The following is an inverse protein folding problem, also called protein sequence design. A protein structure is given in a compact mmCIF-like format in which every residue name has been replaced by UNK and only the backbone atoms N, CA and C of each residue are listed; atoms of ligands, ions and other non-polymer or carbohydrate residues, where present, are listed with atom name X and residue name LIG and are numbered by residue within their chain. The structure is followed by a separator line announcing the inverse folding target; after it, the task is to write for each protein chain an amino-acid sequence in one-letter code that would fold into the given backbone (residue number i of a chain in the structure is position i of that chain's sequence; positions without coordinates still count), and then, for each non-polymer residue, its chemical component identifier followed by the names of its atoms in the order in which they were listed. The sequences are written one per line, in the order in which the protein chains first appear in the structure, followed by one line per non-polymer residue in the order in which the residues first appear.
data_IF_027933679696
#
_entry.id   IF_027933679696
#
_cell.length_a   1.000
_cell.length_b   1.000
_cell.length_c   1.000
_cell.angle_alpha   90.00
_cell.angle_beta   90.00
_cell.angle_gamma   90.00
#
_symmetry.space_group_name_H-M   'P 1'
#
loop_
_entity.id
_entity.type
_entity.pdbx_description
1 polymer ?
#
# COMPACT_ATOMS: atom_id res chain seq x y z
N UNK A 1 41.79 -9.57 35.97
CA UNK A 1 40.68 -8.64 35.13
C UNK A 1 40.50 -8.97 34.20
N UNK A 2 39.53 -10.13 33.59
CA UNK A 2 38.97 -10.63 32.51
C UNK A 2 37.63 -9.50 31.90
N UNK A 3 37.94 -8.85 30.64
CA UNK A 3 37.23 -8.40 30.09
C UNK A 3 36.22 -9.40 29.22
N UNK A 4 34.58 -8.72 29.12
CA UNK A 4 33.99 -8.96 27.89
C UNK A 4 33.06 -9.82 28.00
N UNK A 5 32.26 -10.16 28.96
CA UNK A 5 31.23 -10.90 28.35
C UNK A 5 29.81 -10.82 27.51
N UNK A 6 30.57 -10.45 26.31
CA UNK A 6 29.64 -10.29 24.78
C UNK A 6 29.07 -11.94 24.31
N UNK A 7 28.34 -12.07 25.03
CA UNK A 7 27.73 -13.41 24.73
C UNK A 7 27.15 -13.53 23.01
N UNK A 8 28.69 -13.75 22.55
CA UNK A 8 28.33 -14.71 21.04
C UNK A 8 26.92 -14.90 20.77
N UNK A 9 26.39 -14.63 20.12
CA UNK A 9 25.06 -15.55 19.79
C UNK A 9 25.56 -16.81 18.78
N UNK A 10 24.65 -17.68 19.23
CA UNK A 10 25.37 -19.31 18.39
C UNK A 10 25.17 -19.31 17.33
N UNK A 11 26.33 -19.41 16.02
CA UNK A 11 26.14 -19.45 14.83
C UNK A 11 24.43 -19.65 14.23
N UNK A 12 24.04 -21.06 14.91
CA UNK A 12 22.72 -21.42 14.70
C UNK A 12 21.36 -20.64 15.07
N UNK A 13 21.82 -19.78 16.16
CA UNK A 13 20.66 -18.59 16.49
C UNK A 13 21.12 -17.52 15.72
N UNK A 14 22.17 -17.25 14.84
CA UNK A 14 21.97 -15.79 14.35
C UNK A 14 21.49 -16.54 12.60
N UNK A 15 21.88 -18.15 12.55
CA UNK A 15 21.51 -18.36 11.41
C UNK A 15 19.80 -18.76 11.01
N UNK A 16 19.34 -18.66 12.31
CA UNK A 16 17.74 -19.22 12.67
C UNK A 16 16.89 -17.46 12.31
N UNK A 17 18.02 -16.78 12.88
CA UNK A 17 17.23 -15.17 12.74
C UNK A 17 17.62 -15.03 11.46
N UNK A 18 18.71 -15.02 10.67
CA UNK A 18 18.81 -14.99 9.61
C UNK A 18 17.36 -15.40 8.22
N UNK A 19 17.16 -16.47 8.75
CA UNK A 19 16.37 -17.25 8.11
C UNK A 19 14.70 -16.88 8.37
N UNK A 20 14.84 -16.13 9.57
CA UNK A 20 13.65 -15.48 9.92
C UNK A 20 13.26 -14.56 9.19
N UNK A 21 14.41 -13.61 9.30
CA UNK A 21 14.15 -12.33 8.39
C UNK A 21 14.40 -12.47 6.83
N UNK A 22 14.12 -13.26 6.10
CA UNK A 22 14.02 -14.08 4.76
C UNK A 22 12.83 -14.42 4.26
N UNK A 23 11.95 -14.04 5.70
CA UNK A 23 10.46 -14.71 5.27
C UNK A 23 9.65 -13.22 5.14
N UNK A 24 8.70 -13.68 4.16
CA UNK A 24 7.77 -12.50 3.93
C UNK A 24 6.89 -11.94 5.13
N UNK A 25 7.15 -11.56 6.29
CA UNK A 25 6.24 -11.71 7.34
C UNK A 25 5.74 -9.93 7.61
N UNK A 26 5.97 -9.29 6.85
CA UNK A 26 4.82 -8.20 6.70
C UNK A 26 3.84 -8.57 5.64
N UNK A 27 3.82 -9.25 4.74
CA UNK A 27 3.17 -9.66 4.23
C UNK A 27 2.17 -10.60 4.36
N UNK A 28 2.43 -12.00 4.80
CA UNK A 28 1.85 -12.91 6.52
C UNK A 28 1.18 -11.77 7.22
N UNK A 29 1.65 -10.67 7.65
CA UNK A 29 0.89 -10.15 8.77
C UNK A 29 -0.20 -9.38 7.85
N UNK A 30 0.14 -8.47 7.16
CA UNK A 30 -1.25 -8.03 6.36
C UNK A 30 -2.29 -8.97 5.94
N UNK A 31 -2.04 -10.01 5.60
CA UNK A 31 -2.64 -10.76 5.03
C UNK A 31 -3.43 -11.40 6.06
N UNK A 32 -2.75 -11.72 7.02
CA UNK A 32 -3.99 -11.90 8.77
C UNK A 32 -4.87 -11.14 8.90
N UNK A 33 -4.28 -9.51 9.08
CA UNK A 33 -4.46 -8.77 9.37
C UNK A 33 -6.02 -7.95 8.68
N UNK A 34 -5.83 -8.31 7.51
CA UNK A 34 -7.41 -8.21 6.25
C UNK A 34 -8.08 -9.09 6.84
N UNK A 35 -7.84 -10.85 6.75
CA UNK A 35 -8.55 -11.85 6.73
C UNK A 35 -8.91 -11.51 8.63
N UNK A 36 -8.01 -11.50 9.80
CA UNK A 36 -9.07 -11.21 10.93
C UNK A 36 -10.01 -10.15 11.21
N UNK A 37 -10.29 -8.54 10.30
CA UNK A 37 -10.79 -7.34 10.13
C UNK A 37 -11.65 -7.81 9.64
N UNK A 38 -11.67 -8.84 7.92
CA UNK A 38 -12.62 -9.08 7.54
C UNK A 38 -14.03 -10.46 8.43
N UNK A 39 -13.56 -11.42 9.54
CA UNK A 39 -14.25 -12.02 9.95
C UNK A 39 -15.02 -11.00 11.36
N UNK A 40 -14.04 -9.87 11.49
CA UNK A 40 -14.87 -9.67 12.47
C UNK A 40 -16.29 -8.79 11.76
N UNK A 41 -15.89 -7.99 11.09
CA UNK A 41 -16.96 -7.39 10.08
C UNK A 41 -17.99 -8.73 9.31
N UNK A 42 -17.93 -9.58 9.52
CA UNK A 42 -18.79 -10.51 8.73
C UNK A 42 -19.54 -10.98 10.34
N UNK A 43 -19.20 -10.81 11.31
CA UNK A 43 -20.16 -11.50 12.44
C UNK A 43 -20.83 -10.07 13.09
N UNK A 44 -19.81 -9.24 12.67
CA UNK A 44 -20.54 -7.66 13.38
C UNK A 44 -21.75 -7.10 12.86
N UNK A 45 -22.55 -7.42 11.82
CA UNK A 45 -23.24 -6.96 10.86
C UNK A 45 -23.18 -7.08 9.24
N UNK A 46 -21.87 -7.93 8.43
CA UNK A 46 -21.44 -8.19 7.39
C UNK A 46 -20.23 -7.66 6.76
N UNK A 47 -19.98 -7.77 6.25
CA UNK A 47 -18.72 -7.14 5.19
C UNK A 47 -18.95 -6.15 4.37
N UNK A 48 -20.52 -6.59 3.89
CA UNK A 48 -21.05 -5.86 3.01
C UNK A 48 -21.68 -4.81 3.36
N UNK A 49 -21.92 -4.50 4.51
CA UNK A 49 -23.00 -3.24 5.05
C UNK A 49 -22.23 -2.25 5.66
N UNK A 50 -22.77 -1.31 4.88
CA UNK A 50 -22.04 0.53 5.22
C UNK A 50 -21.82 0.83 6.00
N UNK A 51 -22.64 0.71 6.86
CA UNK A 51 -22.78 1.20 8.15
C UNK A 51 -21.79 0.33 9.34
N UNK A 52 -21.23 -0.79 9.11
CA UNK A 52 -20.39 -2.06 9.62
C UNK A 52 -19.19 -1.76 8.86
N UNK A 53 -18.90 -1.23 7.67
CA UNK A 53 -17.75 -0.49 6.68
C UNK A 53 -17.26 0.50 7.46
N UNK A 54 -18.04 1.65 7.45
CA UNK A 54 -18.08 2.88 8.15
C UNK A 54 -17.36 2.62 10.17
N UNK A 55 -18.23 1.52 10.39
CA UNK A 55 -17.94 1.81 12.05
C UNK A 55 -16.20 0.95 12.24
N UNK A 56 -15.98 0.41 10.87
CA UNK A 56 -14.82 -0.46 11.15
C UNK A 56 -13.75 0.52 10.60
N UNK A 57 -13.52 1.46 10.36
CA UNK A 57 -12.83 2.58 9.54
C UNK A 57 -12.76 3.09 7.84
N UNK A 58 -13.68 2.17 7.40
CA UNK A 58 -13.89 2.39 5.88
C UNK A 58 -13.55 4.50 5.41
N UNK A 59 -13.48 4.61 4.55
CA UNK A 59 -13.27 5.95 3.56
C UNK A 59 -14.59 6.48 3.46
N UNK A 60 -14.35 7.25 4.41
CA UNK A 60 -15.88 8.45 4.30
C UNK A 60 -15.83 9.68 4.22
N UNK A 61 -15.81 10.09 3.43
CA UNK A 61 -15.11 12.16 3.73
C UNK A 61 -16.16 12.79 4.51
N UNK A 62 -17.74 12.85 5.06
CA UNK A 62 -17.75 12.94 6.09
C UNK A 62 -16.72 13.49 7.21
N UNK A 63 -16.79 12.11 7.85
CA UNK A 63 -15.84 11.52 9.03
C UNK A 63 -14.15 11.93 8.89
N UNK A 64 -13.78 12.00 7.56
CA UNK A 64 -12.69 12.51 7.05
C UNK A 64 -12.50 14.29 7.89
N UNK A 65 -13.96 14.68 7.68
CA UNK A 65 -13.92 16.06 7.38
C UNK A 65 -14.01 16.49 9.05
N UNK A 66 -14.34 15.59 9.22
CA UNK A 66 -14.97 15.63 10.91
C UNK A 66 -13.67 15.19 11.83
N UNK A 67 -12.67 15.04 11.39
CA UNK A 67 -11.32 14.61 11.85
C UNK A 67 -10.85 13.31 11.99
N UNK A 68 -11.75 12.40 11.34
CA UNK A 68 -10.97 10.84 11.70
C UNK A 68 -10.18 10.45 10.43
N UNK A 69 -9.09 11.21 10.61
CA UNK A 69 -7.83 11.14 9.76
C UNK A 69 -7.41 9.42 9.36
N UNK A 70 -7.59 8.83 10.47
CA UNK A 70 -6.96 7.48 10.38
C UNK A 70 -7.85 6.31 9.41
N UNK A 71 -9.15 7.15 8.81
CA UNK A 71 -9.86 6.99 7.56
C UNK A 71 -8.96 6.62 5.97
N UNK A 72 -7.38 7.30 6.11
CA UNK A 72 -6.72 7.23 5.05
C UNK A 72 -5.96 6.31 5.40
N UNK A 73 -5.98 5.12 6.27
CA UNK A 73 -4.95 4.27 6.35
C UNK A 73 -5.68 2.99 6.61
N UNK A 74 -7.08 2.74 7.43
CA UNK A 74 -7.52 1.78 8.09
C UNK A 74 -8.28 1.14 6.98
N UNK A 75 -8.92 1.50 5.64
CA UNK A 75 -9.53 0.96 4.57
C UNK A 75 -8.90 0.09 3.94
N UNK A 76 -7.43 -0.02 3.88
CA UNK A 76 -6.49 -0.51 3.51
C UNK A 76 -6.60 -2.10 4.24
N UNK A 77 -7.46 -2.55 5.18
CA UNK A 77 -7.32 -3.79 5.82
C UNK A 77 -8.80 -4.36 5.44
N UNK A 78 -9.62 -3.21 5.05
CA UNK A 78 -10.90 -3.78 5.11
C UNK A 78 -11.19 -4.33 3.49
N UNK A 79 -12.26 -5.09 3.71
CA UNK A 79 -12.74 -5.68 2.47
C UNK A 79 -14.36 -5.85 2.33
N UNK A 80 -14.68 -5.42 1.14
CA UNK A 80 -16.55 -5.32 0.72
C UNK A 80 -16.40 -6.83 0.39
N UNK A 81 -16.81 -8.03 0.88
CA UNK A 81 -17.23 -9.21 0.33
C UNK A 81 -16.04 -10.14 -0.05
N UNK A 82 -16.79 -11.59 -0.10
CA UNK A 82 -15.32 -12.48 0.18
C UNK A 82 -14.40 -12.37 -0.91
N UNK A 83 -15.28 -11.91 -2.50
CA UNK A 83 -14.37 -12.18 -3.70
C UNK A 83 -13.39 -11.07 -3.83
N UNK A 84 -13.70 -10.02 -3.15
CA UNK A 84 -12.55 -8.55 -3.21
C UNK A 84 -11.76 -9.12 -2.14
N UNK A 85 -11.93 -9.89 -0.84
CA UNK A 85 -10.70 -10.26 0.14
C UNK A 85 -10.23 -11.03 -0.68
N UNK A 86 -10.50 -12.34 -1.67
CA UNK A 86 -9.84 -13.26 -2.27
C UNK A 86 -8.81 -12.92 -3.14
N UNK A 87 -9.34 -11.90 -4.07
CA UNK A 87 -8.49 -11.23 -4.94
C UNK A 87 -7.59 -10.34 -4.79
N UNK A 88 -7.97 -9.30 -3.70
CA UNK A 88 -6.89 -8.88 -3.08
C UNK A 88 -5.60 -9.39 -2.33
N UNK A 89 -6.00 -10.78 -1.62
CA UNK A 89 -5.24 -11.32 -0.56
C UNK A 89 -3.91 -12.66 -1.40
N UNK A 90 -4.64 -12.64 -2.79
CA UNK A 90 -4.06 -13.26 -4.33
C UNK A 90 -2.94 -12.08 -4.70
N UNK A 91 -3.64 -11.03 -4.70
CA UNK A 91 -2.35 -10.13 -5.17
C UNK A 91 -1.22 -9.89 -4.17
N UNK A 92 -2.02 -9.63 -3.14
CA UNK A 92 -0.75 -9.17 -1.75
C UNK A 92 0.59 -10.33 -1.75
N UNK A 93 -0.12 -11.90 -1.57
CA UNK A 93 0.47 -12.43 -1.55
C UNK A 93 1.90 -12.89 -2.60
N UNK A 94 0.99 -13.18 -3.86
CA UNK A 94 2.33 -12.98 -4.91
C UNK A 94 3.41 -12.14 -5.55
N UNK A 95 2.29 -10.63 -5.24
CA UNK A 95 3.71 -9.21 -5.20
C UNK A 95 4.10 -9.27 -3.87
N UNK A 96 3.73 -8.99 -3.20
CA UNK A 96 4.13 -8.82 -1.66
C UNK A 96 5.27 -9.72 -1.43
N UNK A 97 5.33 -10.98 -1.32
CA UNK A 97 6.47 -12.10 -1.14
C UNK A 97 7.82 -11.09 -2.11
N UNK A 98 7.55 -11.19 -3.17
CA UNK A 98 8.66 -10.72 -4.41
C UNK A 98 8.95 -9.06 -3.84
N UNK A 99 8.24 -8.34 -3.58
CA UNK A 99 8.65 -7.06 -3.24
C UNK A 99 9.37 -6.71 -2.12
N UNK A 100 8.93 -7.37 -0.66
CA UNK A 100 9.09 -8.06 0.54
C UNK A 100 10.71 -8.27 0.35
N UNK A 101 10.80 -9.33 -0.09
CA UNK A 101 12.30 -9.35 -0.36
C UNK A 101 13.12 -8.91 -1.35
N UNK A 102 13.02 -7.93 -2.34
CA UNK A 102 13.59 -7.46 -2.88
C UNK A 102 13.74 -5.99 -1.67
N UNK A 103 12.79 -5.42 -1.74
CA UNK A 103 12.99 -3.88 -0.82
C UNK A 103 13.24 -4.19 1.41
N UNK A 104 13.06 -5.37 1.16
CA UNK A 104 13.22 -5.99 2.73
C UNK A 104 12.01 -5.52 3.42
N UNK A 105 12.11 -5.87 4.45
CA UNK A 105 10.11 -5.27 5.46
C UNK A 105 9.81 -4.14 5.63
N UNK A 106 10.87 -3.07 5.98
CA UNK A 106 10.29 -2.14 6.44
C UNK A 106 9.79 -1.22 5.44
N UNK A 107 10.59 -1.25 3.82
CA UNK A 107 10.68 -0.64 2.94
C UNK A 107 9.29 -1.06 2.04
N UNK A 108 9.10 -2.30 2.33
CA UNK A 108 8.05 -2.81 2.19
C UNK A 108 6.80 -2.26 2.54
N UNK A 109 6.55 -2.40 3.61
CA UNK A 109 5.79 -2.01 4.67
C UNK A 109 5.15 -0.42 4.54
N UNK A 110 6.43 0.39 4.83
CA UNK A 110 6.37 1.78 4.13
C UNK A 110 5.62 2.37 3.04
N UNK A 111 6.26 1.74 2.17
CA UNK A 111 5.71 1.79 0.55
C UNK A 111 3.82 1.30 0.07
N UNK A 112 3.86 0.36 0.88
CA UNK A 112 2.67 -0.28 1.08
C UNK A 112 1.38 0.61 2.18
N UNK A 113 1.69 0.85 3.08
CA UNK A 113 0.77 1.80 3.94
C UNK A 113 0.86 3.44 3.09
N UNK A 114 2.11 3.90 2.45
CA UNK A 114 1.80 5.25 2.65
C UNK A 114 1.33 5.32 1.21
N UNK A 115 1.14 4.35 -0.03
CA UNK A 115 0.65 4.43 -1.20
C UNK A 115 -0.32 4.49 -1.17
N UNK A 116 -0.79 3.48 -0.11
CA UNK A 116 -2.64 3.16 0.22
C UNK A 116 -3.35 4.28 0.67
N UNK A 117 -2.73 5.33 1.42
CA UNK A 117 -2.58 6.47 1.83
C UNK A 117 -3.04 7.09 0.95
N UNK A 118 -1.95 7.65 -0.20
CA UNK A 118 -2.29 8.36 -1.17
C UNK A 118 -3.28 7.98 -2.10
N UNK A 119 -4.01 6.53 -2.56
CA UNK A 119 -4.63 6.37 -3.00
C UNK A 119 -6.16 6.69 -2.04
N UNK A 120 -6.13 6.77 -0.97
CA UNK A 120 -7.46 7.14 0.17
C UNK A 120 -7.58 8.60 0.40
N UNK A 121 -6.51 8.75 -0.37
CA UNK A 121 -6.23 10.67 -0.15
C UNK A 121 -7.30 10.90 -2.00
N UNK A 122 -6.16 9.94 -2.64
CA UNK A 122 -7.25 10.40 -4.04
C UNK A 122 -8.76 9.97 -3.69
N UNK A 123 -8.95 9.24 -3.48
CA UNK A 123 -10.59 8.70 -3.49
C UNK A 123 -10.99 9.70 -2.56
N UNK A 124 -10.72 10.52 -1.37
CA UNK A 124 -11.12 11.57 -0.85
C UNK A 124 -11.40 12.69 -1.76
N UNK A 125 -10.48 13.03 -2.40
CA UNK A 125 -10.38 14.02 -3.43
C UNK A 125 -11.57 13.67 -4.44
N UNK A 126 -11.47 12.22 -5.09
CA UNK A 126 -12.67 12.62 -6.34
C UNK A 126 -13.94 11.81 -6.39
N UNK A 127 -13.54 10.93 -4.98
CA UNK A 127 -15.16 10.32 -4.85
C UNK A 127 -15.85 10.34 -3.40
N UNK A 128 -16.26 11.78 -3.72
CA UNK A 128 -16.93 12.54 -1.92
C UNK A 128 -18.16 11.73 -1.63
N UNK A 129 -18.91 11.09 -2.02
CA UNK A 129 -19.82 10.16 -2.05
C UNK A 129 -19.88 8.60 -1.93
N UNK A 130 -19.04 8.21 -1.79
CA UNK A 130 -18.84 6.84 -1.68
C UNK A 130 -17.75 6.68 -0.53
N UNK A 131 -17.91 5.40 0.02
CA UNK A 131 -17.52 4.42 1.08
C UNK A 131 -16.95 3.66 0.36
N UNK A 132 -15.14 3.56 0.84
CA UNK A 132 -14.26 2.80 -0.26
C UNK A 132 -13.60 2.41 1.32
N UNK A 133 -13.19 0.68 0.74
CA UNK A 133 -12.98 0.02 1.51
C UNK A 133 -11.71 -0.98 0.95
N UNK A 134 -10.70 -1.26 0.47
CA UNK A 134 -9.75 -2.51 -0.03
C UNK A 134 -8.17 -2.16 -0.02
N UNK A 135 -7.50 -3.19 0.32
CA UNK A 135 -5.87 -3.26 0.28
C UNK A 135 -5.82 -2.82 -1.61
N UNK A 136 -6.75 -2.54 -2.44
CA UNK A 136 -6.44 -2.24 -4.08
C UNK A 136 -5.28 -0.68 -4.21
N UNK A 137 -5.53 0.05 -3.71
CA UNK A 137 -4.84 1.31 -3.09
C UNK A 137 -3.50 1.34 -2.90
N UNK A 138 -2.83 0.29 -1.70
CA UNK A 138 -2.00 -0.24 -1.79
C UNK A 138 -1.55 -1.37 -2.27
N UNK A 139 -2.53 -2.30 -3.12
CA UNK A 139 -1.72 -2.99 -4.69
C UNK A 139 -1.60 -1.95 -5.57
N UNK A 140 -1.69 -1.32 -6.20
CA UNK A 140 -1.90 -0.10 -6.68
C UNK A 140 -0.65 0.16 -6.32
N UNK A 141 -0.09 0.68 -5.53
CA UNK A 141 0.99 1.23 -4.93
C UNK A 141 2.47 0.43 -5.40
N UNK A 142 2.14 -1.21 -4.93
CA UNK A 142 3.39 -1.92 -4.98
C UNK A 142 2.62 -2.06 -6.38
N UNK A 143 2.08 -2.26 -7.62
CA UNK A 143 2.53 -1.97 -8.95
C UNK A 143 3.37 -1.13 -9.19
N UNK A 144 3.01 0.35 -8.77
CA UNK A 144 3.77 1.53 -8.82
C UNK A 144 5.10 1.44 -8.66
N UNK A 145 5.70 0.72 -7.43
CA UNK A 145 6.90 0.42 -6.78
C UNK A 145 7.10 -0.56 -8.12
N UNK A 146 7.00 -1.40 -8.34
CA UNK A 146 7.37 -2.27 -9.55
C UNK A 146 7.85 -2.07 -10.85
N UNK A 147 6.95 -0.88 -11.20
CA UNK A 147 7.43 0.30 -12.39
C UNK A 147 8.71 0.68 -12.09
N UNK A 148 9.41 1.10 -11.11
CA UNK A 148 10.11 1.88 -10.42
C UNK A 148 11.50 1.09 -11.00
N UNK A 149 11.33 -0.32 -10.13
CA UNK A 149 12.21 -0.97 -10.52
C UNK A 149 12.59 -1.62 -11.55
N UNK A 150 11.51 -2.04 -12.19
CA UNK A 150 12.12 -2.58 -13.76
C UNK A 150 12.44 -0.65 -14.74
N UNK A 151 12.06 0.14 -14.44
CA UNK A 151 12.88 1.40 -14.83
C UNK A 151 14.14 1.18 -14.07
N UNK A 152 14.67 0.99 -13.51
CA UNK A 152 15.85 1.40 -12.37
C UNK A 152 16.51 0.09 -12.94
N UNK A 153 16.27 -1.10 -12.72
CA UNK A 153 17.23 -2.38 -12.62
C UNK A 153 16.87 -3.06 -14.13
N UNK A 154 17.11 -2.57 -15.48
CA UNK A 154 17.39 -3.15 -16.61
C UNK A 154 17.77 -4.01 -17.05
N UNK A 155 19.49 -4.06 -16.04
CA UNK A 155 20.09 -5.40 -16.40
C UNK A 155 19.55 -6.30 -15.38
N UNK A 156 18.57 -6.50 -14.82
CA UNK A 156 18.36 -7.90 -13.91
C UNK A 156 16.53 -8.47 -14.40
N UNK A 157 17.16 -9.74 -14.87
CA UNK A 157 15.85 -10.16 -15.59
C UNK A 157 14.59 -10.82 -14.63
N UNK A 158 14.75 -10.66 -13.74
CA UNK A 158 13.94 -11.27 -12.74
C UNK A 158 12.67 -10.18 -12.25
N UNK A 159 13.63 -8.82 -12.20
CA UNK A 159 12.65 -7.42 -11.78
C UNK A 159 11.88 -7.64 -13.31
N UNK A 160 12.68 -7.51 -14.23
CA UNK A 160 12.23 -7.08 -15.73
C UNK A 160 10.76 -8.05 -16.07
N UNK A 161 11.17 -8.81 -15.55
CA UNK A 161 9.69 -10.43 -15.54
C UNK A 161 8.48 -9.74 -14.66
N UNK A 162 9.24 -9.50 -13.46
CA UNK A 162 7.98 -9.17 -12.90
C UNK A 162 7.67 -7.71 -13.09
N UNK A 163 8.06 -6.54 -13.45
CA UNK A 163 7.82 -5.58 -13.99
C UNK A 163 7.11 -5.45 -15.31
N UNK A 164 6.81 -6.70 -16.40
CA UNK A 164 6.28 -7.10 -17.10
C UNK A 164 5.11 -7.68 -16.45
N UNK A 165 4.74 -8.62 -16.28
CA UNK A 165 3.88 -9.35 -15.56
C UNK A 165 2.96 -8.63 -14.75
N UNK A 166 3.52 -7.66 -14.27
CA UNK A 166 2.72 -6.81 -13.06
C UNK A 166 2.18 -5.79 -14.27
N UNK A 167 2.90 -5.08 -14.80
CA UNK A 167 2.62 -4.05 -15.80
C UNK A 167 1.24 -4.46 -16.81
N UNK A 168 0.65 -5.71 -17.06
CA UNK A 168 -0.04 -6.16 -17.97
C UNK A 168 -1.35 -6.31 -17.03
N UNK A 169 -1.05 -6.56 -15.89
CA UNK A 169 -2.23 -6.99 -14.87
C UNK A 169 -3.00 -5.14 -14.49
N UNK A 170 -1.78 -4.15 -14.41
CA UNK A 170 -2.13 -2.72 -14.20
C UNK A 170 -3.31 -2.26 -15.38
N UNK A 171 -2.60 -2.68 -16.27
CA UNK A 171 -3.23 -2.19 -17.59
C UNK A 171 -4.79 -2.81 -17.62
N UNK A 172 -4.78 -3.80 -17.39
CA UNK A 172 -6.09 -4.57 -17.76
C UNK A 172 -7.34 -3.79 -16.56
N UNK A 173 -6.37 -3.86 -15.08
CA UNK A 173 -7.19 -3.88 -13.97
C UNK A 173 -7.77 -1.93 -14.19
N UNK A 174 -6.21 -1.10 -14.98
CA UNK A 174 -6.93 0.15 -14.85
C UNK A 174 -8.66 0.86 -16.07
N UNK A 175 -8.23 -0.59 -17.23
CA UNK A 175 -9.12 -0.43 -17.79
C UNK A 175 -10.29 -1.04 -17.73
N UNK A 176 -10.56 -1.87 -16.97
CA UNK A 176 -11.35 -2.56 -16.21
C UNK A 176 -12.46 -1.31 -15.41
N UNK A 177 -11.15 -0.93 -14.84
CA UNK A 177 -11.93 0.04 -13.48
C UNK A 177 -12.81 1.52 -14.19
N UNK A 178 -12.06 1.98 -15.50
CA UNK A 178 -12.49 3.13 -16.33
C UNK A 178 -14.15 2.32 -16.82
N UNK A 179 -14.12 1.34 -16.61
CA UNK A 179 -15.76 1.09 -17.07
C UNK A 179 -16.45 0.79 -16.02
N UNK A 180 -16.09 0.25 -14.96
CA UNK A 180 -16.52 -0.29 -14.01
C UNK A 180 -17.00 1.23 -12.60
N UNK A 181 -18.01 1.87 -12.60
CA UNK A 181 -17.94 2.72 -11.66
C UNK A 181 -18.27 2.27 -10.00
N UNK A 182 -18.24 1.37 -9.70
CA UNK A 182 -17.99 0.36 -8.60
C UNK A 182 -16.24 0.49 -8.39
N UNK A 183 -15.71 0.41 -9.04
CA UNK A 183 -14.17 0.56 -8.93
C UNK A 183 -13.96 1.99 -8.61
N UNK A 184 -12.79 2.01 -7.36
CA UNK A 184 -12.32 3.47 -6.92
C UNK A 184 -11.24 3.46 -7.83
N UNK A 185 -11.45 4.18 -9.09
CA UNK A 185 -10.41 4.16 -9.87
C UNK A 185 -9.53 5.85 -9.61
N UNK A 186 -9.68 6.68 -9.07
CA UNK A 186 -9.56 7.79 -8.01
C UNK A 186 -8.11 7.00 -7.28
N UNK A 187 -8.69 6.33 -6.20
CA UNK A 187 -7.92 5.77 -5.59
C UNK A 187 -6.72 4.95 -6.05
N UNK A 188 -6.84 4.30 -7.41
CA UNK A 188 -5.79 3.18 -7.93
C UNK A 188 -4.64 4.35 -8.44
N UNK A 189 -5.09 5.46 -9.36
CA UNK A 189 -4.31 5.74 -9.43
C UNK A 189 -3.44 6.64 -8.70
N UNK A 190 -3.64 6.96 -7.57
CA UNK A 190 -3.27 7.94 -6.26
C UNK A 190 -2.44 7.26 -5.66
N UNK A 191 -2.73 5.44 -5.21
CA UNK A 191 -1.87 4.58 -5.47
C UNK A 191 -0.65 4.36 -5.83
N UNK A 192 -1.24 4.00 -7.28
CA UNK A 192 -0.31 3.95 -8.25
C UNK A 192 1.08 4.66 -8.24
N UNK A 193 0.80 6.22 -8.25
CA UNK A 193 1.65 7.41 -7.81
C UNK A 193 2.19 7.40 -6.73
N UNK A 194 1.78 7.37 -5.75
CA UNK A 194 1.99 6.98 -4.26
C UNK A 194 3.55 6.14 -4.34
N UNK A 195 3.25 4.85 -4.89
CA UNK A 195 4.18 3.91 -4.63
C UNK A 195 5.19 4.27 -5.66
N UNK A 196 5.05 4.62 -6.78
CA UNK A 196 6.26 5.36 -7.75
C UNK A 196 6.91 6.00 -6.72
N UNK A 197 5.96 7.36 -6.48
CA UNK A 197 7.14 8.10 -5.71
C UNK A 197 7.84 7.46 -4.58
N UNK A 198 7.07 6.64 -3.46
CA UNK A 198 7.70 6.87 -2.53
C UNK A 198 8.61 5.03 -2.64
N UNK A 199 8.63 4.30 -3.67
CA UNK A 199 10.02 3.72 -3.91
C UNK A 199 10.74 4.44 -4.46
N UNK A 200 10.69 5.55 -5.28
CA UNK A 200 11.86 6.19 -5.92
C UNK A 200 12.71 6.96 -4.14
N UNK A 201 11.78 7.46 -3.54
CA UNK A 201 12.41 8.02 -2.52
C UNK A 201 13.07 7.48 -0.98
N UNK A 202 12.30 6.10 -0.55
CA UNK A 202 13.09 4.96 0.46
C UNK A 202 13.51 3.89 -0.23
N UNK A 203 13.22 3.07 -1.47
CA UNK A 203 14.03 1.88 -1.67
C UNK A 203 15.40 1.58 -1.58
N UNK A 204 15.80 1.76 -2.32
CA UNK A 204 17.34 1.58 -3.05
C UNK A 204 18.34 2.23 -1.64
N UNK A 205 19.53 1.37 -1.42
CA UNK A 205 20.81 2.09 -0.95
C UNK A 205 21.68 1.98 -1.72
N UNK A 206 21.68 3.08 -2.57
CA UNK A 206 22.28 3.68 -4.00
C UNK A 206 23.49 4.52 -2.88
N UNK A 207 24.56 4.35 -2.96
CA UNK A 207 25.61 5.34 -2.45
C UNK A 207 26.06 6.36 -3.51
N UNK A 208 25.32 6.53 -4.74
CA UNK A 208 25.69 7.50 -5.74
C UNK A 208 25.17 9.01 -5.29
N UNK A 209 25.57 10.20 -5.27
CA UNK A 209 25.31 11.40 -4.76
C UNK A 209 24.06 11.86 -5.55
N UNK A 210 24.02 11.75 -6.94
CA UNK A 210 22.87 11.84 -7.36
C UNK A 210 21.62 11.35 -7.13
N UNK A 211 21.50 10.38 -6.73
CA UNK A 211 20.19 9.48 -5.98
C UNK A 211 19.78 10.38 -5.01
N UNK A 212 20.64 10.94 -4.03
CA UNK A 212 20.40 12.20 -2.82
C UNK A 212 19.30 12.88 -3.06
N UNK A 213 19.71 13.91 -4.32
CA UNK A 213 18.60 14.74 -5.07
C UNK A 213 17.20 13.93 -5.10
N UNK A 214 17.04 12.73 -6.09
CA UNK A 214 16.34 12.51 -6.60
C UNK A 214 15.36 11.93 -5.22
N UNK A 215 15.93 11.07 -4.45
CA UNK A 215 14.62 11.22 -3.20
C UNK A 215 14.15 12.19 -2.32
N UNK A 216 15.07 13.26 -2.41
CA UNK A 216 14.03 14.27 -1.52
C UNK A 216 13.24 15.18 -2.46
N UNK A 217 13.62 15.31 -3.60
CA UNK A 217 12.64 15.52 -4.87
C UNK A 217 11.28 14.89 -4.68
N UNK A 218 11.06 13.33 -4.66
CA UNK A 218 10.29 12.62 -4.98
C UNK A 218 9.67 12.55 -3.45
N UNK A 219 10.09 12.57 -2.05
CA UNK A 219 9.47 12.51 -1.27
C UNK A 219 8.73 13.85 -0.94
N UNK A 220 9.27 15.03 -1.28
CA UNK A 220 9.04 16.40 -1.69
C UNK A 220 7.65 15.82 -2.11
N UNK A 221 7.88 15.24 -3.49
CA UNK A 221 6.43 15.35 -4.97
C UNK A 221 5.00 14.44 -3.79
N UNK A 222 5.79 13.56 -3.04
CA UNK A 222 4.80 12.89 -2.69
C UNK A 222 4.00 13.48 -1.12
N UNK A 223 4.82 14.64 -0.51
CA UNK A 223 4.08 15.37 0.91
C UNK A 223 2.94 16.38 0.02
N UNK A 224 3.73 17.15 -1.20
CA UNK A 224 3.17 18.14 -1.77
C UNK A 224 1.37 17.45 -2.66
N UNK A 225 1.47 16.74 -3.20
CA UNK A 225 0.62 15.68 -3.72
C UNK A 225 -0.42 15.02 -2.84
N UNK A 226 0.08 14.71 -1.53
CA UNK A 226 -0.72 14.55 -0.45
C UNK A 226 -1.38 15.43 0.31
N UNK A 227 -0.93 16.61 -0.08
CA UNK A 227 -1.25 17.87 0.85
C UNK A 227 -2.57 18.26 -0.43
N UNK A 228 -2.54 18.35 -0.91
CA UNK A 228 -3.12 19.00 -2.28
C UNK A 228 -4.38 18.17 -2.47
N UNK A 229 -4.08 16.50 -2.51
CA UNK A 229 -5.37 16.06 -2.66
C UNK A 229 -6.23 16.15 -1.42
N UNK A 230 -5.59 16.36 0.02
CA UNK A 230 -6.12 15.85 0.81
C UNK A 230 -7.03 17.52 1.13
N UNK A 231 -6.76 18.51 0.74
CA UNK A 231 -7.07 19.67 0.63
C UNK A 231 -8.54 20.19 -0.63
N UNK A 232 -8.31 19.35 -1.58
CA UNK A 232 -9.26 19.33 -2.88
C UNK A 232 -10.30 18.26 -1.72
N UNK A 233 -10.12 17.32 -1.31
CA UNK A 233 -11.16 16.58 -0.54
C UNK A 233 -11.71 17.56 0.40
N UNK A 234 -11.07 17.98 1.04
CA UNK A 234 -11.81 18.89 2.63
C UNK A 234 -12.55 20.11 1.68
N UNK A 235 -12.41 20.83 0.91
CA UNK A 235 -13.49 21.83 0.57
C UNK A 235 -14.12 21.38 -0.74
N UNK A 236 -13.81 19.84 -1.47
CA UNK A 236 -14.83 19.46 -2.16
C UNK A 236 -16.45 19.19 -1.49
N UNK A 237 -15.69 18.44 0.01
CA UNK A 237 -16.63 17.26 0.47
C UNK A 237 -17.62 18.84 1.70
N UNK A 238 -16.81 19.62 1.92
CA UNK A 238 -17.26 21.21 2.34
C UNK A 238 -18.74 21.98 1.32
N UNK A 239 -18.07 21.69 0.56
CA UNK A 239 -19.28 22.41 -0.74
C UNK A 239 -20.10 21.43 -1.19
N UNK A 240 -19.84 20.07 -0.97
CA UNK A 240 -21.09 19.37 -1.17
C UNK A 240 -22.21 19.05 -0.02
N UNK A 241 -22.33 20.11 1.36
CA UNK A 241 -22.89 19.61 2.76
C UNK A 241 -23.34 20.83 2.59
#
# INVERSE_FOLDING_TARGET
MTKNGVRSMNYQNQMKLKRFFRKPVVTYTFLGLQLILFLLMTIDGGSTNTFTLIGYGAKFNPLLVAGEWWRLVTPIFLHIGWVHLIMNSVILYYLGIQLEDTLGHWRFAAIYLLSGMLGNAASFAFNAFSVSAGASTSLFGLFGATLFLGKTYTGNPAIQHMARNFGTLILINLVFGFFNTSVDLAGHIGGLAGGYLMSTAISIPDPLPRWKKKRVLYGAGFAVLLILLLSIGYFRTLGAF
#
